data_IF_004114952216
#
_entry.id   IF_004114952216
#
_cell.length_a   1.000
_cell.length_b   1.000
_cell.length_c   1.000
_cell.angle_alpha   90.00
_cell.angle_beta   90.00
_cell.angle_gamma   90.00
#
_symmetry.space_group_name_H-M   'P 1'
#
loop_
_entity.id
_entity.type
_entity.pdbx_description
1 polymer ?
#
# COMPACT_ATOMS: atom_id res chain seq x y z
N UNK A 1 -23.46 0.07 9.26
CA UNK A 1 -22.09 -0.28 9.27
C UNK A 1 -21.52 -0.45 7.96
N UNK A 2 -20.54 -0.15 7.62
CA UNK A 2 -19.79 -0.45 6.45
C UNK A 2 -19.92 -1.73 5.53
N UNK A 3 -18.94 -2.20 4.69
CA UNK A 3 -18.06 -3.38 4.48
C UNK A 3 -17.65 -3.91 5.19
N UNK A 4 -17.46 -5.14 5.21
CA UNK A 4 -16.07 -5.93 6.22
C UNK A 4 -14.89 -5.47 5.78
N UNK A 5 -14.62 -5.54 4.36
CA UNK A 5 -13.54 -5.38 3.41
C UNK A 5 -14.14 -4.72 1.86
N UNK A 6 -13.40 -4.39 1.33
CA UNK A 6 -13.51 -4.18 0.07
C UNK A 6 -12.08 -4.64 -1.21
N UNK A 7 -12.53 -5.09 -2.26
CA UNK A 7 -11.77 -5.59 -3.09
C UNK A 7 -11.48 -5.48 -4.36
N UNK A 8 -10.62 -5.01 -5.40
CA UNK A 8 -10.71 -4.69 -6.43
C UNK A 8 -12.03 -4.77 -7.48
N UNK A 9 -12.67 -4.08 -8.71
CA UNK A 9 -13.91 -4.35 -9.30
C UNK A 9 -13.32 -5.49 -10.35
N UNK A 10 -11.99 -5.35 -10.34
CA UNK A 10 -11.54 -6.38 -11.21
C UNK A 10 -10.41 -7.32 -10.92
N UNK A 11 -10.34 -8.93 -11.24
CA UNK A 11 -9.28 -9.60 -10.42
C UNK A 11 -7.89 -8.53 -10.86
N UNK A 12 -7.34 -8.64 -9.93
CA UNK A 12 -5.35 -7.68 -10.17
C UNK A 12 -4.39 -9.08 -10.85
N UNK A 13 -4.86 -10.24 -10.55
CA UNK A 13 -4.08 -11.24 -11.06
C UNK A 13 -4.95 -12.79 -11.14
N UNK A 14 -4.01 -14.12 -11.98
CA UNK A 14 -5.14 -14.77 -11.60
C UNK A 14 -4.38 -15.53 -10.37
N UNK A 15 -5.56 -16.02 -9.78
CA UNK A 15 -5.32 -17.11 -8.37
C UNK A 15 -4.92 -15.68 -7.53
N UNK A 16 -4.84 -14.23 -7.27
CA UNK A 16 -4.21 -13.22 -6.43
C UNK A 16 -5.76 -12.69 -5.94
N UNK A 17 -6.08 -12.99 -4.68
CA UNK A 17 -6.86 -12.17 -3.71
C UNK A 17 -6.48 -10.98 -3.36
N UNK A 18 -6.91 -9.81 -3.24
CA UNK A 18 -6.68 -8.68 -2.71
C UNK A 18 -7.88 -7.93 -2.01
N UNK A 19 -7.90 -7.69 -0.29
CA UNK A 19 -8.64 -7.37 0.31
C UNK A 19 -8.11 -6.12 1.08
N UNK A 20 -9.32 -4.91 1.78
CA UNK A 20 -8.93 -3.97 2.51
C UNK A 20 -9.51 -4.30 3.53
N UNK A 21 -9.30 -4.48 4.40
CA UNK A 21 -10.02 -4.89 5.84
C UNK A 21 -10.80 -3.56 6.09
N UNK A 22 -11.98 -2.99 6.97
CA UNK A 22 -12.30 -1.67 7.56
C UNK A 22 -12.25 -2.21 9.42
N UNK A 23 -12.13 -0.82 9.58
CA UNK A 23 -12.04 -0.73 10.93
C UNK A 23 -13.06 -1.77 11.40
N UNK A 24 -14.52 -1.87 10.89
CA UNK A 24 -15.84 -2.37 11.17
C UNK A 24 -15.46 -4.04 11.63
N UNK A 25 -14.65 -4.70 10.58
CA UNK A 25 -14.43 -5.96 10.30
C UNK A 25 -13.92 -6.17 11.81
N UNK A 26 -12.71 -5.55 12.05
CA UNK A 26 -11.73 -5.97 13.35
C UNK A 26 -12.93 -5.31 14.64
N UNK A 27 -13.68 -4.77 15.03
CA UNK A 27 -14.83 -4.36 15.89
C UNK A 27 -15.50 -5.29 16.00
N UNK A 28 -16.37 -6.13 14.65
CA UNK A 28 -16.70 -7.49 15.03
C UNK A 28 -16.53 -8.25 15.37
N UNK A 29 -15.12 -8.90 15.22
CA UNK A 29 -14.23 -10.12 15.24
C UNK A 29 -13.59 -9.69 16.70
N UNK A 30 -13.59 -8.82 17.36
CA UNK A 30 -13.21 -8.14 18.75
C UNK A 30 -11.86 -7.73 18.73
N UNK A 31 -11.30 -7.79 17.62
CA UNK A 31 -9.88 -7.04 17.44
C UNK A 31 -9.74 -5.62 17.02
N UNK A 32 -9.23 -5.02 18.42
CA UNK A 32 -8.49 -3.56 18.32
C UNK A 32 -7.99 -3.41 16.55
N UNK A 33 -8.25 -2.20 16.24
CA UNK A 33 -7.91 -1.86 15.30
C UNK A 33 -7.00 -0.92 15.48
N UNK A 34 -6.12 -1.09 16.70
CA UNK A 34 -4.23 -0.49 16.68
C UNK A 34 -3.49 -1.48 15.63
N UNK A 35 -2.92 -0.92 15.30
CA UNK A 35 -1.71 -1.18 14.58
C UNK A 35 -0.63 -2.34 15.39
N UNK A 36 -0.48 -2.19 16.42
CA UNK A 36 0.18 -3.13 17.45
C UNK A 36 -0.87 -4.18 17.83
N UNK A 37 -1.71 -4.19 17.70
CA UNK A 37 -2.90 -5.44 18.32
C UNK A 37 -3.38 -6.36 16.78
N UNK A 38 -3.40 -4.93 15.74
CA UNK A 38 -3.82 -5.97 14.09
C UNK A 38 -2.60 -6.82 13.97
N UNK A 39 -0.78 -6.26 14.49
CA UNK A 39 0.17 -7.25 14.28
C UNK A 39 0.19 -8.34 15.02
N UNK A 40 -0.14 -8.53 15.82
CA UNK A 40 -0.24 -9.59 17.19
C UNK A 40 -1.22 -10.41 16.96
N UNK A 41 -2.62 -10.36 16.05
CA UNK A 41 -3.63 -10.95 16.50
C UNK A 41 -4.35 -11.34 14.73
N UNK A 42 -4.44 -10.79 13.54
CA UNK A 42 -4.11 -10.66 12.91
C UNK A 42 -3.29 -11.40 11.95
N UNK A 43 -2.63 -12.33 12.08
CA UNK A 43 -1.37 -12.66 11.26
C UNK A 43 -1.73 -13.70 10.23
N UNK A 44 -2.58 -14.11 9.92
CA UNK A 44 -3.24 -14.49 8.84
C UNK A 44 -4.69 -14.86 8.56
N UNK A 45 -4.96 -14.90 7.28
CA UNK A 45 -5.87 -14.64 6.78
C UNK A 45 -6.50 -16.33 6.03
N UNK A 46 -7.62 -16.90 6.83
CA UNK A 46 -8.04 -18.34 7.07
C UNK A 46 -6.43 -18.90 7.76
N UNK A 47 -5.98 -19.88 6.74
CA UNK A 47 -4.72 -20.75 7.18
C UNK A 47 -3.39 -20.05 5.86
N UNK A 48 -3.62 -19.19 5.37
CA UNK A 48 -2.33 -18.32 4.77
C UNK A 48 -1.97 -17.34 5.91
N UNK A 49 -0.67 -17.33 5.88
CA UNK A 49 0.44 -16.37 6.88
C UNK A 49 -0.08 -14.95 6.14
N UNK A 50 0.23 -14.24 7.07
CA UNK A 50 0.53 -12.17 6.18
C UNK A 50 2.14 -12.10 7.01
N UNK A 51 2.50 -11.33 5.97
CA UNK A 51 3.73 -10.97 6.04
C UNK A 51 3.93 -9.28 6.40
N UNK A 52 3.68 -8.90 7.08
CA UNK A 52 3.39 -7.47 7.32
C UNK A 52 5.25 -6.63 7.19
N UNK A 53 5.34 -5.45 7.81
CA UNK A 53 6.56 -4.25 7.36
C UNK A 53 6.51 -3.78 8.94
N UNK A 54 7.64 -2.97 8.74
CA UNK A 54 7.44 -2.03 9.67
C UNK A 54 7.49 -0.39 9.01
N UNK A 55 6.51 0.26 8.49
CA UNK A 55 6.42 1.55 7.53
C UNK A 55 7.02 2.39 8.23
N UNK A 56 7.97 3.12 7.67
CA UNK A 56 8.51 4.17 7.62
C UNK A 56 8.55 5.67 6.78
N UNK A 57 7.77 5.47 6.08
CA UNK A 57 7.22 6.52 5.14
C UNK A 57 8.67 6.46 3.68
N UNK A 58 9.62 5.78 3.94
CA UNK A 58 10.56 5.33 2.71
C UNK A 58 9.87 4.40 1.33
N UNK A 59 11.27 4.87 0.98
CA UNK A 59 10.76 3.34 -0.68
C UNK A 59 11.68 2.27 -0.38
N UNK A 60 12.05 1.61 0.79
CA UNK A 60 12.65 0.35 0.88
C UNK A 60 12.17 -0.51 0.19
N UNK A 61 12.15 -1.19 -0.51
CA UNK A 61 12.08 -3.04 -0.99
C UNK A 61 12.38 -3.94 -0.26
N UNK A 62 11.17 -5.28 0.16
CA UNK A 62 11.91 -6.07 0.44
C UNK A 62 11.36 -7.30 0.12
N UNK A 63 11.92 -8.36 -0.24
CA UNK A 63 11.95 -9.72 -1.53
C UNK A 63 11.14 -10.34 -0.39
N UNK A 64 10.15 -10.99 -0.31
CA UNK A 64 9.77 -12.22 0.84
C UNK A 64 9.58 -13.37 0.24
N UNK A 65 10.47 -14.28 0.52
CA UNK A 65 10.24 -15.75 0.62
C UNK A 65 9.73 -17.15 1.10
N UNK A 66 9.00 -16.31 2.15
CA UNK A 66 8.96 -17.25 3.38
C UNK A 66 8.21 -16.72 4.54
N UNK A 67 7.23 -16.40 5.18
CA UNK A 67 6.98 -15.80 6.49
C UNK A 67 7.90 -16.05 7.63
N UNK A 68 7.36 -14.69 8.28
CA UNK A 68 8.81 -14.40 9.38
C UNK A 68 7.59 -13.85 10.76
N UNK A 69 7.81 -14.26 11.79
CA UNK A 69 7.11 -13.84 12.66
C UNK A 69 6.35 -12.77 13.11
N UNK A 70 7.87 -11.99 12.72
CA UNK A 70 8.38 -10.69 12.90
C UNK A 70 7.70 -9.36 11.41
N UNK A 71 7.50 -8.56 11.46
CA UNK A 71 7.29 -7.08 10.33
C UNK A 71 8.65 -7.27 10.01
N UNK A 72 9.02 -6.97 8.84
CA UNK A 72 10.15 -6.34 8.67
C UNK A 72 10.43 -5.01 8.70
N UNK A 73 11.53 -4.62 8.99
CA UNK A 73 12.00 -3.48 9.37
C UNK A 73 11.99 -2.56 8.83
N UNK A 74 11.89 -1.37 8.72
CA UNK A 74 12.25 0.00 8.03
C UNK A 74 11.85 0.02 6.62
N UNK A 75 10.66 -1.13 6.26
CA UNK A 75 10.19 -1.30 5.17
C UNK A 75 8.97 -0.52 4.29
N UNK A 76 8.56 0.10 3.40
CA UNK A 76 7.64 0.60 2.63
C UNK A 76 6.93 -0.41 0.97
N UNK A 77 7.44 -1.35 1.20
CA UNK A 77 6.67 -1.93 0.19
C UNK A 77 7.87 -3.81 0.02
N UNK A 78 6.80 -4.82 0.15
CA UNK A 78 6.84 -5.79 0.30
C UNK A 78 6.70 -6.49 -1.23
N UNK A 79 7.13 -7.69 -1.80
CA UNK A 79 7.62 -8.29 -2.82
C UNK A 79 7.36 -9.62 -2.71
N UNK A 80 6.58 -10.55 -3.41
CA UNK A 80 6.88 -11.69 -3.44
C UNK A 80 6.79 -12.77 -4.55
N UNK A 81 7.12 -13.59 -4.83
CA UNK A 81 6.60 -15.14 -6.07
C UNK A 81 6.01 -16.10 -5.27
N UNK A 82 6.49 -15.81 -3.90
CA UNK A 82 5.55 -17.15 -2.92
C UNK A 82 4.07 -17.64 -2.78
N UNK A 83 4.02 -18.87 -3.36
CA UNK A 83 2.29 -18.98 -3.15
C UNK A 83 2.18 -19.71 -1.82
N UNK A 84 0.91 -19.07 -1.10
CA UNK A 84 0.38 -19.30 0.42
C UNK A 84 1.32 -18.25 1.38
N UNK A 85 1.07 -17.45 0.76
CA UNK A 85 1.70 -15.99 1.12
C UNK A 85 0.68 -15.22 1.43
N UNK A 86 0.37 -14.35 2.25
CA UNK A 86 0.07 -12.85 2.04
C UNK A 86 0.71 -12.32 2.07
N UNK A 87 0.90 -10.29 2.09
CA UNK A 87 1.39 -9.20 2.00
C UNK A 87 0.28 -8.21 2.93
N UNK A 88 1.13 -8.27 3.94
CA UNK A 88 0.15 -7.09 4.51
C UNK A 88 0.16 -5.75 4.69
N UNK A 89 -0.25 -4.39 4.43
CA UNK A 89 -0.23 -2.72 5.12
C UNK A 89 -0.95 -2.23 5.72
N UNK A 90 -0.73 -1.65 6.69
CA UNK A 90 -1.62 -0.82 7.31
C UNK A 90 -1.46 0.51 7.04
N UNK A 91 -2.61 0.89 6.77
CA UNK A 91 -2.75 2.55 6.37
C UNK A 91 -4.19 3.18 6.76
N UNK A 92 -4.28 4.22 7.50
CA UNK A 92 -4.98 5.22 7.55
C UNK A 92 -5.26 6.25 6.70
N UNK A 93 -4.57 6.95 6.62
CA UNK A 93 -4.88 8.15 4.91
C UNK A 93 -3.60 7.88 4.03
N UNK A 94 -2.88 7.09 3.94
CA UNK A 94 -1.65 7.37 2.80
C UNK A 94 -2.50 5.01 1.78
N UNK A 95 -1.79 5.70 0.72
CA UNK A 95 -2.09 4.79 -0.75
C UNK A 95 -2.07 3.62 0.32
N UNK A 96 -2.56 2.70 -0.04
CA UNK A 96 -2.24 1.00 -0.34
C UNK A 96 -1.95 0.92 -1.60
N UNK A 97 -1.00 0.37 -2.09
CA UNK A 97 -1.14 -0.34 -3.81
C UNK A 97 -0.44 -1.36 -3.44
N UNK A 98 -1.40 -2.37 -4.23
CA UNK A 98 -1.44 -3.40 -4.79
C UNK A 98 -1.24 -3.93 -5.89
N UNK A 99 0.23 -4.32 -6.43
CA UNK A 99 0.35 -5.02 -7.74
C UNK A 99 0.72 -6.30 -7.78
N UNK A 100 0.28 -7.06 -8.97
CA UNK A 100 0.27 -8.10 -9.61
C UNK A 100 0.41 -8.35 -10.88
N UNK A 101 1.58 -9.41 -11.22
CA UNK A 101 1.45 -9.77 -12.88
C UNK A 101 -0.14 -10.33 -13.05
N UNK A 102 -0.58 -10.55 -14.24
CA UNK A 102 -1.77 -10.65 -14.43
C UNK A 102 -1.72 -12.26 -14.72
N UNK A 103 -0.52 -13.15 -14.33
CA UNK A 103 -1.01 -14.64 -14.47
C UNK A 103 -0.70 -14.92 -13.24
N UNK A 104 -0.26 -13.96 -12.18
CA UNK A 104 -0.06 -13.98 -10.78
C UNK A 104 1.02 -14.31 -10.24
N UNK A 105 1.78 -14.85 -10.76
CA UNK A 105 3.34 -14.94 -10.54
C UNK A 105 3.93 -14.61 -9.50
N UNK A 106 3.59 -13.29 -9.86
CA UNK A 106 4.20 -12.09 -8.98
C UNK A 106 3.41 -11.05 -8.25
N UNK A 107 3.62 -10.66 -7.11
CA UNK A 107 2.80 -9.77 -6.57
C UNK A 107 3.74 -8.82 -5.36
N UNK A 108 3.07 -7.63 -5.31
CA UNK A 108 3.48 -6.44 -4.22
C UNK A 108 2.51 -6.10 -3.79
N UNK A 109 2.84 -5.07 -2.49
CA UNK A 109 1.76 -4.18 -1.59
C UNK A 109 2.89 -3.24 -0.74
N UNK A 110 2.26 -1.81 -1.65
CA UNK A 110 3.13 -1.03 -0.53
C UNK A 110 2.74 0.31 0.19
N UNK A 111 3.20 0.86 1.03
CA UNK A 111 2.53 1.99 1.57
C UNK A 111 3.31 2.87 0.67
N UNK A 112 2.71 3.89 0.47
CA UNK A 112 2.77 5.17 -0.63
C UNK A 112 2.23 5.99 -0.06
N UNK A 113 2.70 6.69 0.75
CA UNK A 113 2.61 8.12 1.72
C UNK A 113 3.73 8.90 0.95
N UNK A 114 2.87 10.14 0.96
CA UNK A 114 3.89 11.15 0.08
C UNK A 114 5.65 11.24 -0.11
N UNK A 115 6.19 10.88 1.49
CA UNK A 115 7.25 11.11 1.38
C UNK A 115 8.45 9.76 0.37
N UNK A 116 7.26 8.42 0.89
CA UNK A 116 7.50 7.41 -0.05
C UNK A 116 7.27 7.63 -1.48
N UNK A 117 6.21 8.47 -1.76
CA UNK A 117 5.96 8.61 -3.42
C UNK A 117 7.34 9.67 -4.11
N UNK A 118 7.25 10.61 -3.26
CA UNK A 118 9.12 11.47 -3.02
C UNK A 118 9.98 10.71 -3.84
N UNK A 119 10.59 9.53 -3.03
CA UNK A 119 11.75 8.80 -2.70
C UNK A 119 11.43 7.60 -3.71
N UNK A 120 10.24 7.68 -4.19
CA UNK A 120 10.44 6.60 -5.87
C UNK A 120 9.89 5.19 -4.98
N UNK A 121 8.82 4.69 -4.42
CA UNK A 121 8.40 3.58 -3.67
C UNK A 121 7.83 2.76 -4.87
N UNK A 122 7.03 3.49 -5.53
CA UNK A 122 6.65 2.87 -6.67
C UNK A 122 7.68 2.25 -7.41
N UNK A 123 8.46 3.21 -7.83
CA UNK A 123 9.59 3.03 -9.20
C UNK A 123 10.16 1.73 -8.40
N UNK A 124 10.94 1.88 -7.34
CA UNK A 124 11.47 0.80 -6.13
C UNK A 124 10.62 -0.81 -6.52
N UNK A 125 9.46 -0.33 -5.95
CA UNK A 125 8.74 -1.70 -6.14
C UNK A 125 8.95 -2.41 -7.62
N UNK A 126 8.26 -1.61 -8.77
CA UNK A 126 8.49 -2.01 -9.80
C UNK A 126 9.94 -2.99 -10.53
N UNK A 127 10.74 -2.37 -10.24
CA UNK A 127 12.22 -2.96 -10.43
C UNK A 127 12.18 -4.29 -10.36
N UNK A 128 11.82 -5.04 -9.29
CA UNK A 128 11.43 -6.46 -8.93
C UNK A 128 10.96 -7.47 -9.33
N UNK A 129 9.52 -6.95 -10.70
CA UNK A 129 8.98 -7.75 -11.41
C UNK A 129 9.83 -8.24 -12.55
N UNK A 130 9.82 -9.50 -12.46
CA UNK A 130 11.02 -10.19 -13.72
C UNK A 130 10.10 -9.50 -15.50
N UNK A 131 10.97 -9.39 -16.34
CA UNK A 131 10.62 -8.88 -17.67
C UNK A 131 9.26 -7.40 -17.49
N UNK A 132 9.81 -6.81 -16.45
CA UNK A 132 9.34 -5.28 -16.37
C UNK A 132 7.91 -5.18 -16.45
N UNK A 133 6.88 -4.20 -16.22
CA UNK A 133 5.78 -3.81 -15.40
C UNK A 133 4.98 -3.58 -16.90
N UNK A 134 5.24 -4.26 -17.91
CA UNK A 134 4.41 -4.27 -19.17
C UNK A 134 2.92 -5.12 -18.69
N UNK A 135 2.78 -6.02 -18.41
CA UNK A 135 2.12 -7.06 -17.44
C UNK A 135 1.38 -7.38 -16.46
N UNK A 136 2.18 -6.10 -15.46
CA UNK A 136 1.35 -5.62 -13.99
C UNK A 136 0.36 -4.97 -14.02
N UNK A 137 -0.81 -4.82 -13.42
CA UNK A 137 -1.95 -4.64 -13.36
C UNK A 137 -1.91 -4.30 -11.56
N UNK A 138 -2.31 -2.87 -11.09
CA UNK A 138 -2.28 -2.32 -9.99
C UNK A 138 -3.93 -1.99 -9.34
N UNK A 139 -3.95 -2.16 -8.09
CA UNK A 139 -5.11 -1.45 -7.19
C UNK A 139 -4.80 -0.46 -5.97
N UNK A 140 -5.37 0.66 -5.99
CA UNK A 140 -4.93 1.76 -5.33
C UNK A 140 -6.39 1.28 -4.02
N UNK A 141 -6.08 1.36 -3.12
CA UNK A 141 -6.87 0.79 -2.17
C UNK A 141 -7.60 2.00 -1.31
N UNK A 142 -8.82 2.30 -0.77
CA UNK A 142 -9.02 2.81 0.39
C UNK A 142 -7.75 3.85 1.05
N UNK A 143 -7.62 5.10 0.74
CA UNK A 143 -6.84 6.06 1.34
C UNK A 143 -7.71 7.56 1.77
N UNK A 144 -7.03 8.51 1.60
CA UNK A 144 -7.67 9.81 2.04
C UNK A 144 -7.89 10.65 0.68
N UNK A 145 -9.01 10.99 0.62
CA UNK A 145 -9.43 11.71 -0.71
C UNK A 145 -8.95 13.12 -0.75
N UNK A 146 -8.77 13.58 -2.19
CA UNK A 146 -8.63 14.92 -2.33
C UNK A 146 -9.18 16.31 -1.85
N UNK A 147 -10.43 15.84 -1.72
CA UNK A 147 -11.05 16.46 -0.55
C UNK A 147 -10.69 17.22 1.00
N UNK A 148 -10.21 16.11 1.22
CA UNK A 148 -10.05 15.89 2.69
C UNK A 148 -8.08 16.15 2.95
N UNK A 149 -7.35 16.26 1.84
CA UNK A 149 -6.29 16.46 1.97
C UNK A 149 -5.30 17.80 1.85
N UNK A 150 -5.61 18.43 2.44
CA UNK A 150 -5.08 20.03 2.36
C UNK A 150 -3.31 19.73 2.76
N UNK A 151 -2.79 20.42 1.84
CA UNK A 151 -1.29 20.20 2.17
C UNK A 151 -1.21 21.60 1.99
N UNK A 152 0.55 22.57 2.46
CA UNK A 152 1.60 23.24 2.63
C UNK A 152 1.63 23.40 1.54
N UNK A 153 2.35 24.48 1.38
CA UNK A 153 3.76 24.71 -0.31
C UNK A 153 4.51 23.87 -0.21
N UNK A 154 4.98 23.86 1.43
CA UNK A 154 6.58 23.00 1.56
C UNK A 154 6.48 21.56 0.34
N UNK A 155 4.80 20.52 0.95
CA UNK A 155 4.78 19.94 -0.15
C UNK A 155 5.07 20.26 -1.67
N UNK A 156 3.95 21.00 -1.86
CA UNK A 156 3.88 21.42 -3.90
C UNK A 156 5.07 21.74 -3.72
N UNK A 157 6.04 22.73 -3.39
CA UNK A 157 7.36 22.63 -3.83
C UNK A 157 8.19 21.65 -3.79
N UNK A 158 8.05 20.49 -2.82
CA UNK A 158 8.53 19.24 -3.10
C UNK A 158 8.52 18.32 -4.17
N UNK A 159 7.19 18.31 -4.89
CA UNK A 159 6.73 17.24 -6.10
C UNK A 159 7.13 18.35 -7.09
N UNK A 160 6.93 19.74 -7.50
CA UNK A 160 7.41 20.36 -8.44
C UNK A 160 8.84 20.09 -8.66
N UNK A 161 9.59 20.13 -7.91
CA UNK A 161 11.31 20.28 -7.70
C UNK A 161 11.69 18.70 -8.27
N UNK A 162 10.78 17.84 -7.68
CA UNK A 162 11.26 16.12 -8.75
C UNK A 162 10.41 16.14 -9.73
N UNK A 163 9.30 16.80 -10.33
CA UNK A 163 8.75 16.52 -11.81
C UNK A 163 7.44 17.59 -11.74
N UNK A 164 8.22 18.68 -12.40
CA UNK A 164 7.40 19.98 -13.20
C UNK A 164 6.03 19.46 -13.27
N UNK A 165 5.56 18.31 -13.71
CA UNK A 165 4.23 17.76 -14.58
C UNK A 165 3.86 17.75 -13.51
N UNK A 166 3.82 17.46 -12.42
CA UNK A 166 2.99 17.03 -11.18
C UNK A 166 1.61 18.53 -11.14
N UNK A 167 2.45 19.48 -11.19
CA UNK A 167 1.20 20.66 -11.49
C UNK A 167 -0.23 20.31 -11.36
N UNK A 168 -0.40 19.71 -12.58
CA UNK A 168 -1.86 19.40 -12.43
C UNK A 168 -2.53 18.87 -11.57
N UNK A 169 -2.17 18.16 -11.00
CA UNK A 169 -2.36 17.21 -9.64
C UNK A 169 -2.56 17.91 -8.38
N UNK A 170 -2.49 19.42 -8.27
CA UNK A 170 -2.38 20.55 -7.43
C UNK A 170 -3.45 21.35 -7.85
N UNK A 171 -4.13 21.89 -6.61
CA UNK A 171 -5.50 22.48 -6.67
C UNK A 171 -5.03 23.96 -5.50
N UNK A 172 -4.92 24.82 -5.86
CA UNK A 172 -5.07 26.25 -4.86
C UNK A 172 -5.93 26.32 -4.26
N UNK A 173 -5.21 26.86 -3.13
CA UNK A 173 -6.89 27.23 -2.17
C UNK A 173 -6.42 28.72 -1.68
N UNK A 174 -5.62 29.07 -1.98
CA UNK A 174 -4.60 30.65 -0.95
C UNK A 174 -4.67 30.38 0.07
N UNK A 175 -3.80 31.02 0.82
CA UNK A 175 -2.76 31.23 2.05
C UNK A 175 -1.78 29.76 1.86
N UNK A 176 -1.27 29.32 1.00
CA UNK A 176 -0.35 28.30 0.74
C UNK A 176 -0.40 27.22 1.17
N UNK A 177 -1.96 27.09 0.87
CA UNK A 177 -2.24 25.57 0.51
C UNK A 177 -3.08 25.25 -0.75
N UNK A 178 -2.63 23.92 -0.46
CA UNK A 178 -3.57 23.15 -1.78
C UNK A 178 -4.25 21.90 -1.49
N UNK A 179 -4.87 21.32 -2.60
CA UNK A 179 -5.48 20.03 -2.36
C UNK A 179 -4.99 19.10 -3.56
#
# INVERSE_FOLDING_TARGET
>A
MGPDFLKPKAPLGKKIQCLSFTKDYFYKNNISPEKSRILKIFTKLEDIPIQYMNQVHGNRLETIFSHSAFPIDETDSLFSSTSNLALGVLTADCLPIALSKNDGSEFAILHAGWKGLLSGVIESTLTSFTKGCSDVSAWIGPSISLKNYEVGNDLYESFMNKDDGSESNFIWKGHDKWL
#
